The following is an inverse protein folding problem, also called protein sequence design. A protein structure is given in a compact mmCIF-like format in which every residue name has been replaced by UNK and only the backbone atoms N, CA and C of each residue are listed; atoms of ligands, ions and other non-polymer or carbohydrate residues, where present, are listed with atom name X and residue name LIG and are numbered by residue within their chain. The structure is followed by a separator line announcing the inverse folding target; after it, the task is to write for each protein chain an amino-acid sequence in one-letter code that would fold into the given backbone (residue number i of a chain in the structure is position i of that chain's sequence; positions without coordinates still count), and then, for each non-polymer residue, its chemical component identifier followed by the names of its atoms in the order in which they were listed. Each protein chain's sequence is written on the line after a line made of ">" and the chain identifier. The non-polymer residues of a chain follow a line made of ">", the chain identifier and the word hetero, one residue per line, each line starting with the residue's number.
data_IF_746665285373
#
_entry.id   IF_746665285373
#
_cell.length_a   1.000
_cell.length_b   1.000
_cell.length_c   1.000
_cell.angle_alpha   90.00
_cell.angle_beta   90.00
_cell.angle_gamma   90.00
#
_symmetry.space_group_name_H-M   'P 1'
#
loop_
_entity.id
_entity.type
_entity.pdbx_description
1 polymer ?
#
# COMPACT_ATOMS: atom_id res chain seq x y z
N UNK A 1 5.86 48.47 13.52
CA UNK A 1 4.16 48.62 14.02
C UNK A 1 3.45 48.10 12.93
N UNK A 2 3.37 46.08 13.40
CA UNK A 2 2.25 45.67 14.11
C UNK A 2 1.32 44.91 12.76
N UNK A 3 1.60 43.76 13.07
CA UNK A 3 0.54 42.80 13.26
C UNK A 3 -0.23 42.06 12.18
N UNK A 4 -0.20 41.32 11.91
CA UNK A 4 -0.48 39.72 12.07
C UNK A 4 -1.93 39.74 12.25
N UNK A 5 -2.61 39.36 11.12
CA UNK A 5 -4.23 39.06 11.71
C UNK A 5 -4.45 37.66 10.97
N UNK A 6 -3.45 36.65 10.31
CA UNK A 6 -3.44 35.34 9.79
C UNK A 6 -4.59 34.53 10.33
N UNK A 7 -6.06 33.93 9.84
CA UNK A 7 -6.84 33.61 10.40
C UNK A 7 -6.18 32.40 11.46
N UNK A 8 -6.51 32.24 12.47
CA UNK A 8 -5.90 30.67 13.23
C UNK A 8 -7.11 29.62 12.89
N UNK A 9 -6.56 28.70 12.73
CA UNK A 9 -7.16 26.97 12.91
C UNK A 9 -7.70 26.94 11.33
N UNK A 10 -7.02 25.87 10.53
CA UNK A 10 -7.15 24.55 10.11
C UNK A 10 -6.41 24.18 9.02
N UNK A 11 -4.85 24.13 9.31
CA UNK A 11 -4.07 23.37 8.59
C UNK A 11 -4.09 22.25 9.42
N UNK A 12 -5.10 20.94 8.82
CA UNK A 12 -4.68 20.09 9.53
C UNK A 12 -4.08 18.95 10.24
N UNK A 13 -3.40 19.12 11.81
CA UNK A 13 -3.16 18.06 12.27
C UNK A 13 -3.21 16.81 12.16
N UNK A 14 -2.11 16.17 11.79
CA UNK A 14 -1.55 14.86 11.96
C UNK A 14 -0.39 14.69 11.36
N UNK A 15 0.89 15.43 10.87
CA UNK A 15 2.18 15.33 10.91
C UNK A 15 2.87 15.14 11.93
N UNK A 16 2.34 14.30 13.10
CA UNK A 16 3.15 14.66 14.30
C UNK A 16 3.74 13.28 14.75
N UNK A 17 4.36 12.48 14.08
CA UNK A 17 5.15 11.28 14.42
C UNK A 17 6.98 11.52 14.00
N UNK A 18 7.16 12.73 14.23
CA UNK A 18 8.80 12.96 13.76
C UNK A 18 9.63 13.50 14.84
N UNK A 19 9.16 13.57 16.68
CA UNK A 19 10.13 13.61 17.38
C UNK A 19 10.87 12.73 17.44
N UNK A 20 12.03 12.63 17.07
CA UNK A 20 12.84 11.15 16.71
C UNK A 20 13.83 11.64 18.27
N UNK A 21 13.55 10.33 19.33
CA UNK A 21 14.94 9.57 20.01
C UNK A 21 15.28 9.39 19.84
N UNK A 22 16.38 8.30 20.00
CA UNK A 22 17.66 7.18 19.82
C UNK A 22 16.86 6.27 19.87
N UNK A 23 15.67 6.05 18.81
CA UNK A 23 14.69 4.92 18.46
C UNK A 23 14.86 4.52 16.72
N UNK A 24 14.41 2.97 16.61
CA UNK A 24 14.50 2.96 14.97
C UNK A 24 13.20 3.59 13.93
N UNK A 25 13.90 4.37 13.21
CA UNK A 25 12.90 5.57 12.33
C UNK A 25 12.45 5.06 11.28
N UNK A 26 10.62 4.14 11.70
CA UNK A 26 9.91 3.80 10.91
C UNK A 26 10.21 4.36 9.35
N UNK A 27 11.09 4.56 8.48
CA UNK A 27 11.29 5.09 7.06
C UNK A 27 9.63 4.09 6.29
N UNK A 28 8.67 5.03 6.08
CA UNK A 28 7.43 4.89 4.89
C UNK A 28 8.27 4.21 3.71
N UNK A 29 7.84 2.95 3.62
CA UNK A 29 8.27 2.61 2.19
C UNK A 29 7.73 2.97 1.01
N UNK A 30 8.31 3.64 0.27
CA UNK A 30 7.74 4.03 -0.97
C UNK A 30 6.65 2.54 -1.34
N UNK A 31 5.68 2.98 -1.26
CA UNK A 31 4.64 1.80 -2.22
C UNK A 31 5.05 1.64 -3.85
N UNK A 32 5.79 0.62 -4.44
CA UNK A 32 5.93 0.72 -5.50
C UNK A 32 4.58 0.84 -6.30
N UNK A 33 4.42 1.63 -7.56
CA UNK A 33 3.52 1.69 -8.61
C UNK A 33 3.38 0.19 -9.16
N UNK A 34 2.25 -0.19 -8.98
CA UNK A 34 2.40 -1.93 -9.11
C UNK A 34 1.19 -1.74 -10.92
N UNK A 35 2.34 -1.55 -11.44
CA UNK A 35 1.51 -1.63 -12.74
C UNK A 35 1.64 -3.29 -13.07
N UNK A 36 1.20 -4.29 -13.97
CA UNK A 36 1.52 -5.39 -14.31
C UNK A 36 0.93 -5.75 -15.60
N UNK A 37 0.42 -4.64 -16.42
CA UNK A 37 -0.13 -4.79 -18.16
C UNK A 37 0.22 -5.69 -18.92
N UNK A 38 -0.25 -6.76 -19.45
CA UNK A 38 0.99 -7.47 -20.47
C UNK A 38 1.20 -8.54 -19.85
N UNK A 39 2.01 -8.54 -18.30
CA UNK A 39 2.68 -9.56 -17.92
C UNK A 39 1.52 -10.91 -17.45
N UNK A 40 2.30 -11.89 -17.28
CA UNK A 40 1.57 -13.36 -16.89
C UNK A 40 2.33 -13.49 -15.63
N UNK A 41 1.25 -13.87 -14.07
CA UNK A 41 1.51 -14.09 -13.44
C UNK A 41 1.40 -15.68 -12.92
N UNK A 42 2.04 -16.22 -12.23
CA UNK A 42 1.29 -17.80 -11.21
C UNK A 42 1.07 -17.48 -10.02
N UNK A 43 -0.03 -17.57 -9.50
CA UNK A 43 0.09 -17.36 -8.03
C UNK A 43 -0.56 -19.07 -6.96
N UNK A 44 0.54 -19.79 -6.61
CA UNK A 44 0.67 -20.97 -5.80
C UNK A 44 -0.37 -20.53 -4.52
N UNK A 45 -1.18 -21.33 -4.42
CA UNK A 45 -2.13 -21.26 -2.95
C UNK A 45 -3.36 -20.34 -3.02
N UNK A 46 -3.75 -19.70 -4.58
CA UNK A 46 -4.62 -18.27 -4.74
C UNK A 46 -5.84 -18.53 -4.41
N UNK A 47 -6.55 -19.74 -4.01
CA UNK A 47 -7.96 -19.99 -4.07
C UNK A 47 -8.12 -19.68 -2.80
N UNK A 48 -7.64 -19.14 -1.52
CA UNK A 48 -7.95 -18.08 0.13
C UNK A 48 -7.00 -17.30 0.27
N UNK A 49 -7.07 -17.09 1.29
CA UNK A 49 -6.32 -15.85 2.10
C UNK A 49 -5.52 -15.44 1.55
N UNK A 50 -3.79 -14.67 2.13
CA UNK A 50 -3.46 -13.71 1.20
C UNK A 50 -2.73 -14.16 -0.05
N UNK A 51 -2.91 -15.63 -0.59
CA UNK A 51 -2.86 -16.32 -2.32
C UNK A 51 -3.98 -15.40 -2.75
N UNK A 52 -5.09 -15.38 -2.97
CA UNK A 52 -6.22 -14.59 -3.21
C UNK A 52 -6.27 -13.57 -3.21
N UNK A 53 -5.87 -12.94 -2.09
CA UNK A 53 -5.72 -11.20 -2.42
C UNK A 53 -5.03 -10.59 -3.37
N UNK A 54 -3.62 -11.46 -3.33
CA UNK A 54 -2.29 -11.32 -4.82
C UNK A 54 -3.09 -11.35 -5.67
N UNK A 55 -3.69 -12.62 -6.03
CA UNK A 55 -3.86 -13.05 -7.21
C UNK A 55 -5.19 -12.10 -7.93
N UNK A 56 -5.97 -11.41 -7.11
CA UNK A 56 -6.47 -10.13 -7.37
C UNK A 56 -5.84 -8.79 -7.72
N UNK A 57 -5.23 -8.83 -6.60
CA UNK A 57 -4.20 -7.57 -6.87
C UNK A 57 -3.67 -7.79 -8.33
N UNK A 58 -2.67 -8.40 -8.37
CA UNK A 58 -2.44 -8.90 -9.72
C UNK A 58 -3.26 -8.84 -11.24
N UNK A 59 -4.38 -9.04 -11.40
CA UNK A 59 -5.35 -9.18 -12.09
C UNK A 59 -5.78 -7.69 -12.57
N UNK A 60 -5.95 -7.04 -10.92
CA UNK A 60 -6.31 -5.69 -10.64
C UNK A 60 -5.53 -4.64 -11.46
N UNK A 61 -4.28 -4.81 -11.59
CA UNK A 61 -2.82 -4.52 -11.77
C UNK A 61 -2.66 -4.73 -13.05
N UNK A 62 -3.72 -5.65 -14.10
CA UNK A 62 -3.78 -5.36 -15.54
C UNK A 62 -3.01 -7.05 -16.11
N UNK A 63 -2.31 -7.82 -15.29
CA UNK A 63 -1.59 -8.84 -15.39
C UNK A 63 -2.92 -10.10 -15.85
N UNK A 64 -2.05 -11.15 -17.10
CA UNK A 64 -2.87 -12.43 -17.05
C UNK A 64 -2.25 -13.36 -16.18
N UNK A 65 -3.50 -13.74 -15.35
CA UNK A 65 -3.13 -14.41 -13.68
C UNK A 65 -3.76 -15.74 -13.92
N UNK A 66 -2.86 -16.85 -13.67
CA UNK A 66 -3.09 -18.23 -13.40
C UNK A 66 -2.91 -18.48 -11.93
N UNK A 67 -3.93 -19.81 -11.64
CA UNK A 67 -3.96 -19.58 -10.03
C UNK A 67 -3.81 -21.25 -9.89
N UNK A 68 -2.91 -21.78 -9.00
CA UNK A 68 -3.04 -23.24 -8.52
C UNK A 68 -3.14 -23.17 -7.41
N UNK A 69 -4.17 -23.85 -6.84
CA UNK A 69 -4.08 -24.33 -5.17
C UNK A 69 -4.82 -25.58 -4.91
N UNK A 70 -4.92 -25.95 -3.80
CA UNK A 70 -4.77 -27.46 -3.30
C UNK A 70 -6.18 -26.55 -2.54
N UNK A 71 -7.46 -27.42 -3.06
CA UNK A 71 -9.04 -26.91 -2.72
C UNK A 71 -9.99 -28.18 -3.30
N UNK A 72 -10.12 -29.02 -2.56
CA UNK A 72 -10.85 -30.45 -3.10
C UNK A 72 -11.89 -29.98 -3.65
N UNK A 73 -12.95 -30.72 -3.60
CA UNK A 73 -13.89 -31.51 -2.36
C UNK A 73 -13.29 -31.54 -1.27
#
# INVERSE_FOLDING_TARGET
>A
MEGLHAPPDQHHQLLRFAAAGPGHQVRPVSAPCLDFSGRRVLVAGGSKGIGRAMALAFATAGARVAVCARGEP
#
